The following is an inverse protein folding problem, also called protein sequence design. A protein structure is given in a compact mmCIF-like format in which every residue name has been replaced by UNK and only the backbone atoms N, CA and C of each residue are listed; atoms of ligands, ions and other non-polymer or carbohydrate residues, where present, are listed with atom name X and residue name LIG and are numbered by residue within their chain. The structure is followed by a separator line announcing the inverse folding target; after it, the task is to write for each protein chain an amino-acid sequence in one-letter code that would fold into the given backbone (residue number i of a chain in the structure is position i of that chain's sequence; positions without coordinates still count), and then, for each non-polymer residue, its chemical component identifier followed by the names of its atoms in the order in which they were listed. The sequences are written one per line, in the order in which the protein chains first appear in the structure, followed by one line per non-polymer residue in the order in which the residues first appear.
data_IF_848933010469
#
_entry.id   IF_848933010469
#
_cell.length_a   1.000
_cell.length_b   1.000
_cell.length_c   1.000
_cell.angle_alpha   90.00
_cell.angle_beta   90.00
_cell.angle_gamma   90.00
#
_symmetry.space_group_name_H-M   'P 1'
#
loop_
_entity.id
_entity.type
_entity.pdbx_description
1 polymer ?
#
# COMPACT_ATOMS: atom_id res chain seq x y z
N UNK A 1 11.73 60.53 -64.69
CA UNK A 1 11.70 60.29 -63.43
C UNK A 1 10.55 59.61 -62.67
N UNK A 2 9.02 59.63 -63.26
CA UNK A 2 7.68 59.00 -62.79
C UNK A 2 7.75 57.54 -62.81
N UNK A 3 8.59 57.16 -63.62
CA UNK A 3 8.86 55.62 -63.48
C UNK A 3 9.31 54.99 -62.86
N UNK A 4 10.62 55.64 -62.26
CA UNK A 4 11.12 55.33 -61.17
C UNK A 4 11.11 54.98 -59.44
N UNK A 5 9.63 56.46 -59.48
CA UNK A 5 9.37 56.23 -58.27
C UNK A 5 8.38 55.15 -57.90
N UNK A 6 7.76 54.57 -59.09
CA UNK A 6 6.32 53.43 -58.81
C UNK A 6 7.23 51.79 -58.62
N UNK A 7 8.52 51.67 -59.41
CA UNK A 7 8.93 51.03 -59.35
C UNK A 7 9.50 50.22 -57.45
N UNK A 8 9.38 51.48 -57.32
CA UNK A 8 10.32 51.66 -55.71
C UNK A 8 9.34 51.14 -54.68
N UNK A 9 7.79 52.03 -54.87
CA UNK A 9 6.84 51.48 -53.98
C UNK A 9 6.17 50.54 -53.91
N UNK A 10 6.46 49.42 -55.30
CA UNK A 10 5.55 48.42 -56.15
C UNK A 10 6.53 47.49 -54.77
N UNK A 11 8.11 47.47 -55.00
CA UNK A 11 9.18 46.66 -54.73
C UNK A 11 9.14 46.43 -52.81
N UNK A 12 8.68 47.60 -52.39
CA UNK A 12 8.36 47.89 -51.07
C UNK A 12 7.30 46.94 -50.19
N UNK A 13 6.00 47.16 -50.99
CA UNK A 13 4.85 46.55 -50.56
C UNK A 13 4.87 45.10 -50.41
N UNK A 14 5.52 44.54 -51.93
CA UNK A 14 5.98 43.11 -52.22
C UNK A 14 6.95 42.73 -50.64
N UNK A 15 7.85 43.12 -50.24
CA UNK A 15 8.65 42.97 -49.40
C UNK A 15 8.01 42.71 -47.65
N UNK A 16 7.08 43.96 -47.54
CA UNK A 16 6.54 44.56 -46.78
C UNK A 16 5.46 43.04 -46.27
N UNK A 17 5.04 42.43 -47.81
CA UNK A 17 4.11 41.61 -47.70
C UNK A 17 4.84 40.03 -46.84
N UNK A 18 5.96 39.93 -47.92
CA UNK A 18 6.79 38.62 -47.71
C UNK A 18 7.03 38.45 -45.90
N UNK A 19 7.75 40.03 -45.26
CA UNK A 19 7.59 39.74 -43.73
C UNK A 19 6.60 39.14 -42.91
N UNK A 20 5.31 40.11 -43.16
CA UNK A 20 4.44 39.89 -42.50
C UNK A 20 3.86 38.55 -42.81
N UNK A 21 4.19 37.71 -43.64
CA UNK A 21 3.28 36.39 -44.37
C UNK A 21 4.81 35.28 -43.32
N UNK A 22 5.75 35.80 -43.31
CA UNK A 22 6.97 34.99 -42.82
C UNK A 22 6.46 35.45 -40.54
N UNK A 23 5.91 36.53 -40.46
CA UNK A 23 5.73 36.55 -39.38
C UNK A 23 4.93 35.56 -38.55
N UNK A 24 3.31 35.75 -39.61
CA UNK A 24 2.02 35.39 -39.25
C UNK A 24 2.39 33.38 -39.33
N UNK A 25 3.30 33.15 -40.23
CA UNK A 25 3.81 31.53 -39.82
C UNK A 25 4.44 31.35 -38.94
N UNK A 26 5.37 32.04 -38.35
CA UNK A 26 5.93 31.86 -37.20
C UNK A 26 4.97 31.66 -36.20
N UNK A 27 3.90 32.41 -35.73
CA UNK A 27 2.95 32.87 -34.89
C UNK A 27 1.89 31.63 -35.03
N UNK A 28 1.52 30.93 -36.32
CA UNK A 28 0.93 29.85 -36.67
C UNK A 28 1.33 28.82 -36.11
N UNK A 29 2.57 28.38 -36.48
CA UNK A 29 3.83 27.78 -36.11
C UNK A 29 3.46 27.51 -34.09
N UNK A 30 3.85 28.35 -33.81
CA UNK A 30 4.50 28.81 -32.08
C UNK A 30 3.29 28.33 -31.45
N UNK A 31 1.52 28.48 -32.24
CA UNK A 31 -0.05 28.16 -31.56
C UNK A 31 -0.15 27.25 -31.61
N UNK A 32 0.40 25.93 -32.76
CA UNK A 32 -0.09 25.11 -32.92
C UNK A 32 1.03 23.55 -32.01
N UNK A 33 2.59 24.60 -31.91
CA UNK A 33 3.14 23.89 -30.60
C UNK A 33 2.60 24.33 -29.35
N UNK A 34 2.61 25.61 -29.27
CA UNK A 34 1.92 25.20 -27.89
C UNK A 34 0.54 24.67 -27.42
N UNK A 35 -0.06 24.29 -28.38
CA UNK A 35 -1.84 23.51 -27.87
C UNK A 35 -0.91 21.87 -27.98
N UNK A 36 0.18 21.81 -28.13
CA UNK A 36 0.44 19.99 -28.32
C UNK A 36 1.04 19.59 -27.11
N UNK A 37 1.31 20.88 -25.46
CA UNK A 37 1.46 19.86 -24.85
C UNK A 37 1.09 20.36 -23.26
N UNK A 38 -0.32 20.67 -23.27
CA UNK A 38 -0.99 20.49 -21.92
C UNK A 38 -1.38 18.71 -21.97
N UNK A 39 -0.84 18.05 -21.57
CA UNK A 39 -1.26 16.89 -21.53
C UNK A 39 -1.04 17.02 -19.74
N UNK A 40 -2.05 17.42 -19.01
CA UNK A 40 -2.17 17.85 -17.54
C UNK A 40 -1.74 15.87 -17.36
N UNK A 41 -0.86 15.59 -16.58
CA UNK A 41 -0.53 14.53 -15.75
C UNK A 41 -1.77 14.52 -14.30
N UNK A 42 -2.34 13.65 -14.77
CA UNK A 42 -3.81 12.87 -14.03
C UNK A 42 -3.42 12.09 -12.74
N UNK A 43 -3.81 12.91 -11.92
CA UNK A 43 -3.67 11.80 -10.80
C UNK A 43 -4.92 11.80 -9.91
N UNK A 44 -4.64 10.45 -9.03
CA UNK A 44 -5.74 10.04 -8.36
C UNK A 44 -5.44 9.31 -6.62
N UNK A 45 -6.62 9.81 -5.72
CA UNK A 45 -6.56 9.18 -4.66
C UNK A 45 -7.02 7.90 -4.87
N UNK A 46 -6.55 6.76 -3.82
CA UNK A 46 -7.54 6.06 -2.94
C UNK A 46 -7.63 6.03 -1.48
N UNK A 47 -8.89 5.47 -0.69
CA UNK A 47 -8.32 4.79 0.64
C UNK A 47 -8.75 3.73 0.52
N UNK A 48 -7.06 2.88 0.96
CA UNK A 48 -6.85 1.80 0.92
C UNK A 48 -7.96 0.88 2.33
N UNK A 49 -7.84 2.08 3.36
CA UNK A 49 -8.86 1.91 4.18
C UNK A 49 -10.25 1.16 4.20
N UNK A 50 -11.08 2.30 3.72
CA UNK A 50 -12.04 2.45 3.26
C UNK A 50 -12.42 0.98 2.35
N UNK A 51 -11.72 0.57 1.04
CA UNK A 51 -11.81 -0.31 0.72
C UNK A 51 -11.91 -1.55 1.04
N UNK A 52 -10.85 -1.49 1.63
CA UNK A 52 -10.64 -2.79 2.61
C UNK A 52 -11.88 -3.57 3.55
N UNK A 53 -12.51 -2.28 3.62
CA UNK A 53 -13.93 -2.42 5.21
C UNK A 53 -14.78 -2.36 4.39
N UNK A 54 -14.80 -2.33 2.93
CA UNK A 54 -16.26 -2.53 2.34
C UNK A 54 -15.90 -4.20 1.49
N UNK A 55 -15.08 -4.90 1.89
CA UNK A 55 -15.13 -6.38 1.19
C UNK A 55 -15.13 -7.13 2.05
N UNK A 56 -16.23 -7.82 2.11
CA UNK A 56 -16.23 -8.93 2.76
C UNK A 56 -15.35 -9.82 3.21
N UNK A 57 -14.80 -10.47 1.99
CA UNK A 57 -13.96 -11.12 2.52
C UNK A 57 -12.44 -10.73 2.95
N UNK A 58 -12.52 -9.34 3.21
CA UNK A 58 -11.37 -9.01 3.97
C UNK A 58 -11.88 -9.08 5.42
N UNK A 59 -13.34 -8.78 5.64
CA UNK A 59 -13.64 -9.05 7.51
C UNK A 59 -13.38 -10.86 7.27
N UNK A 60 -13.68 -11.39 6.71
CA UNK A 60 -13.91 -13.02 6.96
C UNK A 60 -12.41 -13.29 7.09
N UNK A 61 -11.46 -12.81 6.30
CA UNK A 61 -9.82 -13.48 6.53
C UNK A 61 -9.45 -12.49 7.86
N UNK A 62 -9.93 -11.45 8.52
CA UNK A 62 -9.60 -10.62 9.63
C UNK A 62 -9.99 -11.61 11.11
N UNK A 63 -11.38 -11.74 10.93
CA UNK A 63 -12.22 -13.01 11.73
C UNK A 63 -11.26 -14.55 11.65
N UNK A 64 -10.74 -14.73 10.68
CA UNK A 64 -9.94 -16.37 10.87
C UNK A 64 -8.74 -15.86 11.76
N UNK A 65 -8.43 -15.23 11.23
CA UNK A 65 -6.69 -14.62 12.16
C UNK A 65 -7.04 -14.33 13.13
N UNK A 66 -7.83 -13.55 13.61
CA UNK A 66 -8.35 -13.54 15.52
C UNK A 66 -8.60 -14.69 15.82
N UNK A 67 -9.51 -15.78 15.32
CA UNK A 67 -9.69 -16.94 15.91
C UNK A 67 -8.24 -18.18 16.10
N UNK A 68 -7.31 -17.85 15.17
CA UNK A 68 -6.11 -18.88 15.18
C UNK A 68 -5.41 -18.11 15.86
N UNK A 69 -5.02 -16.63 15.74
CA UNK A 69 -4.25 -16.04 17.00
C UNK A 69 -5.14 -16.62 18.43
N UNK A 70 -5.79 -16.62 18.83
CA UNK A 70 -6.36 -16.49 20.30
C UNK A 70 -5.97 -18.10 20.26
N UNK A 71 -6.67 -19.18 19.29
CA UNK A 71 -5.80 -20.72 19.68
C UNK A 71 -4.50 -20.81 19.95
N UNK A 72 -3.96 -20.15 18.94
CA UNK A 72 -2.21 -20.69 19.25
C UNK A 72 -1.52 -19.94 20.73
N UNK A 73 -2.38 -18.67 21.11
CA UNK A 73 -2.18 -17.80 21.80
C UNK A 73 -3.04 -18.60 23.82
N UNK A 74 -3.55 -19.39 23.49
CA UNK A 74 -3.84 -20.38 24.47
C UNK A 74 -3.11 -21.40 24.85
N UNK A 75 -2.58 -21.71 23.53
CA UNK A 75 -1.84 -22.93 23.90
C UNK A 75 -0.21 -22.41 23.93
N UNK A 76 0.54 -21.30 23.84
CA UNK A 76 1.42 -20.71 24.36
C UNK A 76 0.86 -20.45 26.17
N UNK A 77 0.13 -19.95 26.35
CA UNK A 77 -0.42 -19.46 27.51
C UNK A 77 -0.52 -21.15 28.62
N UNK A 78 -1.07 -22.42 27.55
CA UNK A 78 -1.11 -23.28 28.82
C UNK A 78 0.58 -23.53 29.20
N UNK A 79 1.17 -23.64 28.30
CA UNK A 79 2.36 -24.14 28.37
C UNK A 79 3.29 -23.43 29.64
N UNK A 80 3.29 -22.04 29.79
CA UNK A 80 3.54 -21.24 30.19
C UNK A 80 2.94 -21.44 31.60
N UNK A 81 2.06 -21.52 32.14
CA UNK A 81 1.17 -21.92 33.26
C UNK A 81 1.57 -23.36 33.53
N UNK A 82 1.87 -23.87 32.73
CA UNK A 82 2.39 -25.67 33.41
C UNK A 82 4.38 -25.14 33.89
N UNK A 83 5.01 -24.40 33.40
CA UNK A 83 6.65 -23.92 33.32
C UNK A 83 6.11 -23.24 35.23
N UNK A 84 5.09 -22.44 34.97
CA UNK A 84 5.26 -21.89 36.79
C UNK A 84 4.40 -22.83 37.59
N UNK A 85 3.46 -23.82 37.05
CA UNK A 85 3.55 -24.36 38.11
C UNK A 85 4.37 -25.41 38.78
N UNK A 86 5.34 -25.86 37.82
CA UNK A 86 6.41 -26.58 37.76
C UNK A 86 7.18 -25.97 39.01
N UNK A 87 7.21 -24.46 38.62
CA UNK A 87 8.70 -23.72 39.09
C UNK A 87 7.48 -22.99 40.83
N UNK A 88 6.73 -22.92 41.06
CA UNK A 88 5.62 -23.35 42.46
C UNK A 88 6.36 -24.41 43.39
N UNK A 89 5.58 -25.67 42.57
CA UNK A 89 6.02 -26.92 43.35
C UNK A 89 7.41 -26.77 43.54
N UNK A 90 8.82 -26.53 42.89
CA UNK A 90 9.70 -26.54 43.46
C UNK A 90 10.29 -25.86 44.04
N UNK A 91 9.60 -24.76 44.18
CA UNK A 91 9.86 -23.63 45.46
C UNK A 91 9.10 -23.94 47.04
N UNK A 92 7.86 -24.82 46.64
CA UNK A 92 8.13 -25.38 48.28
C UNK A 92 8.26 -26.52 48.75
N UNK A 93 8.78 -27.39 47.63
CA UNK A 93 9.24 -28.78 47.78
C UNK A 93 11.02 -28.58 48.21
N UNK A 94 11.50 -27.88 47.50
CA UNK A 94 13.21 -27.67 47.39
C UNK A 94 13.97 -27.79 48.68
N UNK A 95 13.63 -27.48 49.92
CA UNK A 95 14.05 -27.82 51.19
C UNK A 95 14.24 -29.48 51.27
N UNK A 96 13.25 -30.24 50.95
CA UNK A 96 13.18 -31.55 51.58
C UNK A 96 13.90 -32.51 50.01
N UNK A 97 14.19 -31.81 49.11
CA UNK A 97 14.70 -32.27 47.99
C UNK A 97 16.18 -32.54 48.16
N UNK A 98 16.92 -33.79 47.45
CA UNK A 98 17.97 -34.14 47.47
C UNK A 98 18.51 -32.95 46.09
N UNK A 99 20.47 -33.13 46.07
CA UNK A 99 20.74 -32.43 45.06
C UNK A 99 20.40 -33.09 43.77
N UNK A 100 20.28 -33.97 42.95
CA UNK A 100 19.95 -34.74 42.04
C UNK A 100 18.13 -34.69 42.00
N UNK A 101 17.50 -34.84 42.88
CA UNK A 101 16.17 -34.17 42.60
C UNK A 101 15.87 -32.28 42.13
N UNK A 102 16.59 -32.08 42.88
CA UNK A 102 16.77 -30.16 42.40
C UNK A 102 17.10 -30.52 40.85
N UNK A 103 18.07 -30.64 40.87
CA UNK A 103 19.05 -30.56 38.94
C UNK A 103 17.26 -30.91 38.26
N UNK A 104 17.02 -32.21 38.49
CA UNK A 104 16.20 -32.54 37.65
C UNK A 104 14.59 -31.95 37.69
N UNK A 105 14.38 -31.27 38.70
CA UNK A 105 13.09 -30.08 38.73
C UNK A 105 13.51 -29.05 37.67
N UNK A 106 14.69 -28.39 38.44
CA UNK A 106 15.24 -27.10 37.38
C UNK A 106 15.25 -27.33 35.83
N UNK A 107 15.83 -28.60 35.12
CA UNK A 107 16.16 -29.23 34.52
C UNK A 107 14.44 -29.44 33.46
N UNK A 108 13.37 -29.72 34.06
CA UNK A 108 12.31 -30.14 34.00
C UNK A 108 11.23 -28.63 33.87
N UNK A 109 11.94 -27.46 34.56
CA UNK A 109 10.78 -26.22 34.70
C UNK A 109 11.58 -25.51 33.06
N UNK A 110 13.40 -25.39 33.10
CA UNK A 110 14.25 -25.10 32.11
C UNK A 110 13.08 -25.30 30.86
N UNK A 111 13.20 -26.65 30.94
CA UNK A 111 12.31 -27.29 29.32
C UNK A 111 11.17 -26.84 28.85
N UNK A 112 10.79 -26.76 30.32
CA UNK A 112 9.24 -26.31 30.07
C UNK A 112 8.70 -24.64 29.34
N UNK A 113 9.66 -24.03 30.13
CA UNK A 113 10.06 -22.73 29.64
C UNK A 113 10.61 -22.20 28.22
N UNK A 114 11.09 -23.18 27.92
CA UNK A 114 12.03 -23.41 26.50
C UNK A 114 11.53 -23.92 25.59
N UNK A 115 10.14 -24.81 25.78
CA UNK A 115 9.24 -25.36 24.94
C UNK A 115 8.35 -24.05 24.90
N UNK A 116 7.60 -23.50 25.85
CA UNK A 116 6.63 -22.37 25.55
C UNK A 116 7.62 -21.14 24.62
N UNK A 117 8.53 -21.23 24.82
CA UNK A 117 9.30 -19.86 24.10
C UNK A 117 9.76 -19.90 22.49
N UNK A 118 9.81 -21.14 22.12
CA UNK A 118 9.86 -21.93 21.23
C UNK A 118 8.50 -22.03 20.01
N UNK A 119 7.44 -22.46 21.05
CA UNK A 119 6.05 -22.37 20.56
C UNK A 119 5.79 -20.88 19.80
N UNK A 120 5.68 -20.03 21.02
CA UNK A 120 5.85 -18.63 20.29
C UNK A 120 6.26 -17.97 19.65
N UNK A 121 7.31 -17.82 19.77
CA UNK A 121 8.21 -17.84 18.53
C UNK A 121 7.93 -18.40 17.23
N UNK A 122 7.13 -19.67 16.94
CA UNK A 122 6.88 -20.35 15.73
C UNK A 122 5.45 -19.59 15.40
N UNK A 123 4.86 -19.37 16.26
CA UNK A 123 3.18 -18.80 16.02
C UNK A 123 3.78 -17.23 15.73
N UNK A 124 3.94 -16.78 16.58
CA UNK A 124 4.46 -15.22 16.27
C UNK A 124 5.28 -14.58 15.92
N UNK A 125 6.79 -15.33 16.07
CA UNK A 125 7.96 -14.35 15.28
C UNK A 125 7.83 -14.18 14.26
N UNK A 126 8.74 -12.86 13.92
CA UNK A 126 8.67 -11.94 12.71
C UNK A 126 8.00 -12.59 11.29
N UNK A 127 8.66 -14.34 11.05
CA UNK A 127 8.14 -15.28 9.85
C UNK A 127 7.02 -16.41 10.50
N UNK A 128 6.53 -16.21 11.36
CA UNK A 128 5.72 -17.14 12.14
C UNK A 128 4.71 -17.65 11.38
N UNK A 129 4.13 -18.67 11.98
CA UNK A 129 2.96 -19.16 11.07
C UNK A 129 1.83 -17.73 10.81
N UNK A 130 1.37 -17.34 12.10
CA UNK A 130 0.61 -16.21 12.22
C UNK A 130 1.10 -15.13 10.81
N UNK A 131 2.06 -14.64 10.82
CA UNK A 131 2.63 -14.09 9.61
C UNK A 131 2.24 -14.96 7.98
N UNK A 132 2.45 -15.94 8.21
CA UNK A 132 2.44 -16.82 6.70
C UNK A 132 0.92 -16.87 6.81
N UNK A 133 -0.20 -16.64 7.33
CA UNK A 133 -1.84 -17.10 7.42
C UNK A 133 -2.09 -15.49 7.19
N UNK A 134 -1.81 -14.70 7.79
CA UNK A 134 -2.03 -13.09 7.08
C UNK A 134 -1.91 -13.27 5.81
N UNK A 135 -0.55 -13.20 5.26
CA UNK A 135 0.24 -13.43 3.91
C UNK A 135 -0.93 -13.42 2.81
N UNK A 136 -1.52 -15.22 3.26
CA UNK A 136 -1.67 -16.20 2.56
C UNK A 136 -3.01 -15.61 2.46
N UNK A 137 -4.25 -15.07 3.32
CA UNK A 137 -5.06 -14.51 3.17
C UNK A 137 -5.34 -13.21 2.48
N UNK A 138 -3.94 -11.97 2.66
CA UNK A 138 -4.46 -11.06 2.61
C UNK A 138 -4.23 -10.39 0.96
N UNK A 139 -2.60 -11.26 0.65
CA UNK A 139 -2.54 -11.16 -0.79
C UNK A 139 -3.45 -10.98 -1.97
N UNK A 140 -4.47 -12.12 -1.75
CA UNK A 140 -5.15 -12.65 -2.85
C UNK A 140 -6.34 -10.63 -3.47
N UNK A 141 -7.03 -10.41 -1.91
CA UNK A 141 -7.63 -9.57 -1.86
C UNK A 141 -6.65 -7.86 -1.95
N UNK A 142 -5.46 -8.23 -1.89
CA UNK A 142 -4.24 -7.01 -1.81
C UNK A 142 -4.67 -6.94 -3.48
N UNK A 143 -4.48 -7.84 -4.14
CA UNK A 143 -4.31 -8.44 -5.66
C UNK A 143 -5.19 -8.15 -6.53
N UNK A 144 -6.45 -8.19 -6.11
CA UNK A 144 -7.76 -7.81 -6.52
C UNK A 144 -7.90 -6.45 -6.73
N UNK A 145 -7.56 -5.78 -5.12
CA UNK A 145 -8.03 -4.86 -5.20
C UNK A 145 -6.79 -3.57 -6.08
N UNK A 146 -5.74 -3.96 -6.23
CA UNK A 146 -4.71 -3.80 -7.33
C UNK A 146 -5.18 -3.92 -8.60
N UNK A 147 -5.55 -4.88 -9.34
CA UNK A 147 -5.87 -4.65 -9.90
C UNK A 147 -7.21 -3.62 -11.29
N UNK A 148 -8.29 -3.77 -10.08
CA UNK A 148 -9.07 -2.95 -9.77
C UNK A 148 -8.81 -1.62 -9.73
N UNK A 149 -7.52 -0.87 -9.22
CA UNK A 149 -7.22 0.45 -9.32
C UNK A 149 -6.29 0.49 -10.14
N UNK A 150 -6.05 -0.52 -11.17
CA UNK A 150 -4.82 -0.27 -12.43
C UNK A 150 -6.37 -0.14 -13.41
N UNK A 151 -7.40 -1.11 -13.54
CA UNK A 151 -8.49 -0.99 -14.62
C UNK A 151 -8.69 0.34 -14.76
N UNK A 152 -8.90 0.95 -13.64
CA UNK A 152 -10.04 2.58 -12.97
C UNK A 152 -8.61 3.49 -13.62
N UNK A 153 -7.72 3.22 -13.62
CA UNK A 153 -6.43 4.21 -13.88
C UNK A 153 -6.38 4.41 -15.08
N UNK A 154 -5.85 3.17 -15.66
CA UNK A 154 -6.11 3.04 -17.33
C UNK A 154 -7.20 3.18 -18.20
N UNK A 155 -8.67 3.12 -17.63
CA UNK A 155 -9.78 3.68 -18.27
C UNK A 155 -9.64 5.09 -18.35
N UNK A 156 -9.47 5.94 -17.26
CA UNK A 156 -9.25 7.48 -16.59
C UNK A 156 -8.28 7.99 -17.42
N UNK A 157 -7.17 7.32 -17.45
CA UNK A 157 -5.69 7.76 -18.14
C UNK A 157 -5.06 8.60 -16.54
N UNK A 158 -5.58 8.21 -15.49
CA UNK A 158 -4.15 8.47 -14.27
C UNK A 158 -3.09 7.83 -14.48
N UNK A 159 -1.83 8.54 -14.64
CA UNK A 159 -0.52 8.42 -14.33
C UNK A 159 -0.26 7.68 -12.80
N UNK A 160 -0.76 8.69 -11.96
CA UNK A 160 -0.50 8.03 -10.29
C UNK A 160 -1.50 7.66 -9.85
N UNK A 161 -1.83 6.50 -8.82
CA UNK A 161 -2.93 6.61 -8.41
C UNK A 161 -2.32 6.76 -6.46
N UNK A 162 -2.41 7.34 -5.82
CA UNK A 162 -1.82 7.11 -4.17
C UNK A 162 -2.95 6.78 -2.92
N UNK A 163 -2.79 6.14 -2.07
CA UNK A 163 -3.50 6.08 -1.06
C UNK A 163 -2.95 6.72 -0.21
N UNK A 164 -4.26 7.52 0.32
CA UNK A 164 -4.52 8.61 1.40
C UNK A 164 -4.56 7.77 3.00
N UNK A 165 -4.69 6.62 2.46
CA UNK A 165 -5.10 6.07 4.32
C UNK A 165 -3.35 5.53 4.64
N UNK A 166 -2.74 5.49 3.59
CA UNK A 166 -1.25 5.49 4.02
C UNK A 166 -0.38 6.55 4.54
N UNK A 167 0.98 6.09 5.29
CA UNK A 167 1.42 7.71 5.85
C UNK A 167 2.35 8.11 4.94
N UNK A 168 1.60 8.20 3.57
CA UNK A 168 2.14 9.22 2.25
C UNK A 168 2.16 10.18 2.44
N UNK A 169 2.53 11.15 3.41
CA UNK A 169 2.40 12.70 3.77
C UNK A 169 1.26 13.08 3.63
N UNK A 170 0.06 12.70 2.30
CA UNK A 170 -0.76 13.51 1.60
C UNK A 170 -1.55 14.17 3.12
N UNK A 171 -1.65 15.58 3.26
CA UNK A 171 -1.98 16.37 4.03
C UNK A 171 -3.23 16.91 3.56
N UNK A 172 -3.46 17.17 2.26
CA UNK A 172 -4.61 17.29 1.70
C UNK A 172 -5.21 16.44 0.44
N UNK A 173 -6.19 15.93 -0.31
CA UNK A 173 -6.29 15.21 -1.21
C UNK A 173 -8.04 15.95 -1.66
N UNK A 174 -8.33 16.63 -2.13
CA UNK A 174 -9.84 16.98 -3.15
C UNK A 174 -10.18 15.57 -3.36
N UNK A 175 -11.97 15.26 -2.71
CA UNK A 175 -12.77 14.28 -3.16
C UNK A 175 -13.15 13.73 -4.03
N UNK A 176 -12.63 15.14 -5.25
CA UNK A 176 -12.91 15.13 -6.50
C UNK A 176 -12.22 13.92 -7.46
N UNK A 177 -10.85 14.01 -6.78
CA UNK A 177 -10.08 12.75 -7.62
C UNK A 177 -10.19 12.10 -6.68
N UNK A 178 -10.60 11.12 -5.45
CA UNK A 178 -10.77 10.02 -4.84
C UNK A 178 -11.38 8.78 -5.95
N UNK A 179 -11.12 8.35 -5.98
CA UNK A 179 -12.21 6.92 -7.01
C UNK A 179 -12.00 6.21 -5.83
N UNK A 180 -11.97 5.73 -5.00
CA UNK A 180 -12.23 4.84 -4.15
C UNK A 180 -13.43 3.94 -4.45
N UNK A 181 -14.38 4.65 -4.75
CA UNK A 181 -16.08 4.03 -4.85
C UNK A 181 -16.03 4.11 -6.21
N UNK A 182 -15.59 4.14 -6.89
CA UNK A 182 -15.16 3.35 -8.34
C UNK A 182 -14.14 2.32 -8.47
N UNK A 183 -13.43 1.97 -7.59
CA UNK A 183 -12.85 0.51 -7.36
C UNK A 183 -13.76 -0.03 -6.63
N UNK A 184 -14.35 0.28 -5.67
CA UNK A 184 -15.16 -0.97 -4.93
C UNK A 184 -16.23 -1.40 -6.11
N UNK A 185 -16.90 -0.30 -6.96
CA UNK A 185 -17.60 -0.99 -7.82
C UNK A 185 -17.43 -1.52 -9.04
N UNK A 186 -16.02 -1.25 -9.14
CA UNK A 186 -15.09 -2.28 -10.39
C UNK A 186 -14.99 -3.76 -9.33
N UNK A 187 -14.46 -3.91 -8.61
CA UNK A 187 -14.93 -5.28 -7.58
C UNK A 187 -15.97 -5.87 -7.25
N UNK A 188 -17.01 -5.09 -7.65
CA UNK A 188 -18.64 -5.83 -7.45
C UNK A 188 -19.23 -5.28 -6.11
N UNK A 189 -18.69 -4.36 -5.71
CA UNK A 189 -19.24 -3.65 -4.13
C UNK A 189 -20.08 -2.70 -4.06
#
# INVERSE_FOLDING_TARGET
MIKLLEGIHVNNNVSLKKTIMKKLLICAICAICGLASASAQKFALVDMEYILKNIPAYERANEQLNQVSKKWQAEVDALTTEAQTLYKNYQNEVVFLSKEQKQARQDAIVAKEKEAADLKKKYFGPEGELFKKRTALMSPIQDEIYNAVKDVADLRGYQLVLDRASDSGIIFGSPKIDISSEVLKKLGY
#
